data_IF_450567394765
#
_entry.id   IF_450567394765
#
_cell.length_a   1.000
_cell.length_b   1.000
_cell.length_c   1.000
_cell.angle_alpha   90.00
_cell.angle_beta   90.00
_cell.angle_gamma   90.00
#
_symmetry.space_group_name_H-M   'P 1'
#
loop_
_entity.id
_entity.type
_entity.pdbx_description
1 polymer ?
#
# COMPACT_ATOMS: atom_id res chain seq x y z
N UNK A 1 10.36 10.70 -12.75
CA UNK A 1 11.62 11.58 -12.20
C UNK A 1 12.63 10.67 -12.06
N UNK A 2 14.00 11.37 -12.39
CA UNK A 2 15.23 11.07 -12.67
C UNK A 2 15.56 10.42 -11.01
N UNK A 3 16.15 8.95 -10.64
CA UNK A 3 16.31 8.58 -9.20
C UNK A 3 17.67 9.14 -9.04
N UNK A 4 17.34 9.84 -7.39
CA UNK A 4 18.06 10.35 -6.71
C UNK A 4 19.43 9.86 -6.88
N UNK A 5 21.21 10.55 -6.68
CA UNK A 5 22.00 9.25 -7.29
C UNK A 5 22.36 8.71 -5.91
N UNK A 6 21.59 9.24 -4.61
CA UNK A 6 21.69 9.17 -3.08
C UNK A 6 20.68 9.10 -2.44
N UNK A 7 20.02 7.65 -1.92
CA UNK A 7 18.88 7.97 -1.32
C UNK A 7 19.44 7.61 -0.02
N UNK A 8 18.89 8.53 1.01
CA UNK A 8 19.15 8.62 2.47
C UNK A 8 18.55 7.23 2.89
N UNK A 9 18.17 6.91 4.24
CA UNK A 9 17.57 5.68 5.11
C UNK A 9 16.54 6.49 4.94
N UNK A 10 15.96 7.43 4.49
CA UNK A 10 14.44 7.89 4.76
C UNK A 10 13.90 8.11 3.53
N UNK A 11 14.56 7.46 2.63
CA UNK A 11 13.67 8.17 1.13
C UNK A 11 12.76 7.38 0.62
N UNK A 12 12.35 6.12 1.84
CA UNK A 12 11.27 5.15 1.09
C UNK A 12 9.50 5.33 1.02
N UNK A 13 8.95 5.62 0.03
CA UNK A 13 7.81 5.86 0.02
C UNK A 13 6.85 5.10 0.71
N UNK A 14 5.93 5.01 1.57
CA UNK A 14 5.43 4.34 1.75
C UNK A 14 4.05 4.26 1.31
N UNK A 15 3.69 5.17 1.21
CA UNK A 15 1.87 5.69 0.39
C UNK A 15 2.03 6.83 -0.33
N UNK A 16 1.56 7.05 -1.56
CA UNK A 16 1.53 8.06 -2.38
C UNK A 16 0.13 8.70 -2.22
N UNK A 17 -1.09 9.03 -2.48
CA UNK A 17 -2.08 9.90 -3.22
C UNK A 17 -2.13 10.84 -4.14
N UNK A 18 -2.81 10.44 -5.11
CA UNK A 18 -3.39 11.95 -6.19
C UNK A 18 -4.21 12.70 -5.38
N UNK A 19 -4.22 13.81 -5.73
CA UNK A 19 -5.39 14.79 -5.01
C UNK A 19 -5.76 15.75 -5.09
N UNK A 20 -6.96 16.69 -5.08
CA UNK A 20 -6.20 18.25 -5.26
C UNK A 20 -6.31 19.60 -4.18
N UNK A 21 -5.96 20.36 -4.00
CA UNK A 21 -5.35 21.06 -2.83
C UNK A 21 -6.70 21.33 -2.01
N UNK A 22 -7.74 21.01 -2.38
CA UNK A 22 -8.66 21.60 -1.61
C UNK A 22 -9.75 19.91 -1.16
N UNK A 23 -9.01 19.02 -1.58
CA UNK A 23 -10.06 17.75 -1.05
C UNK A 23 -9.11 17.62 -0.05
N UNK A 24 -10.15 16.73 0.40
CA UNK A 24 -9.78 15.94 1.67
C UNK A 24 -9.42 14.53 1.52
N UNK A 25 -8.47 14.61 2.28
CA UNK A 25 -7.73 12.74 2.35
C UNK A 25 -8.12 12.00 3.69
N UNK A 26 -7.30 10.77 3.71
CA UNK A 26 -7.72 10.38 5.50
C UNK A 26 -5.97 9.74 5.35
N UNK A 27 -5.65 9.45 6.68
CA UNK A 27 -4.51 8.90 7.28
C UNK A 27 -5.69 7.84 7.68
N UNK A 28 -5.16 6.86 7.27
CA UNK A 28 -4.88 5.41 8.27
C UNK A 28 -4.47 4.75 8.99
N UNK A 29 -4.51 4.50 10.50
CA UNK A 29 -3.96 4.32 11.61
C UNK A 29 -3.91 2.99 11.79
N UNK A 30 -2.61 2.45 12.68
CA UNK A 30 -2.81 0.61 13.23
C UNK A 30 -3.73 0.27 14.06
N UNK A 31 -4.28 1.44 14.70
CA UNK A 31 -5.80 1.48 15.76
C UNK A 31 -6.89 1.53 15.26
N UNK A 32 -6.64 1.22 13.80
CA UNK A 32 -8.18 0.80 12.86
C UNK A 32 -8.81 3.02 12.86
N UNK A 33 -8.62 3.72 12.87
CA UNK A 33 -8.81 5.04 12.97
C UNK A 33 -8.47 5.47 11.73
N UNK A 34 -9.26 6.29 11.09
CA UNK A 34 -8.93 7.30 9.73
C UNK A 34 -8.99 8.52 10.39
N UNK A 35 -8.10 9.44 9.74
CA UNK A 35 -8.21 10.74 10.53
C UNK A 35 -8.22 11.48 9.47
N UNK A 36 -9.22 12.64 8.93
CA UNK A 36 -8.93 13.40 7.83
C UNK A 36 -7.90 14.38 7.58
N UNK A 37 -7.22 14.83 6.46
CA UNK A 37 -6.51 15.93 5.96
C UNK A 37 -6.89 16.75 4.98
N UNK A 38 -6.57 18.14 5.10
CA UNK A 38 -6.91 18.70 3.79
C UNK A 38 -5.03 18.89 3.05
N UNK A 39 -5.04 18.94 1.93
CA UNK A 39 -3.64 18.60 1.21
C UNK A 39 -3.55 20.07 1.65
N UNK A 40 -3.86 21.43 1.69
CA UNK A 40 -3.45 22.65 1.74
C UNK A 40 -2.73 23.09 3.10
N UNK A 41 -2.96 22.49 3.83
CA UNK A 41 -2.73 22.11 5.23
C UNK A 41 -1.42 21.67 5.08
N UNK A 42 -1.60 21.22 4.61
CA UNK A 42 0.03 19.77 4.56
C UNK A 42 1.14 21.06 3.90
N UNK A 43 2.50 21.22 4.24
CA UNK A 43 3.82 21.18 4.13
C UNK A 43 3.86 20.98 2.43
N UNK A 44 3.85 22.06 1.23
CA UNK A 44 4.63 22.06 -0.05
C UNK A 44 5.42 22.29 -0.39
N UNK A 45 6.28 21.59 -1.09
CA UNK A 45 7.65 21.41 -2.20
C UNK A 45 7.19 21.46 -3.75
N UNK A 46 8.14 22.85 -4.08
CA UNK A 46 7.92 23.00 -5.61
C UNK A 46 7.99 22.44 -6.28
N UNK A 47 7.62 22.24 -7.30
CA UNK A 47 7.37 21.26 -8.49
C UNK A 47 8.80 21.16 -8.94
N UNK A 48 9.62 21.98 -9.06
CA UNK A 48 10.46 21.93 -9.87
C UNK A 48 11.92 21.72 -8.70
N UNK A 49 11.53 21.18 -7.26
CA UNK A 49 12.39 20.89 -6.17
C UNK A 49 13.32 19.51 -6.66
N UNK A 50 14.77 19.56 -6.43
CA UNK A 50 15.23 18.35 -6.75
C UNK A 50 15.56 17.72 -5.65
N UNK A 51 15.57 18.48 -4.42
CA UNK A 51 15.55 17.92 -3.12
C UNK A 51 13.84 17.56 -2.58
N UNK A 52 13.88 16.13 -2.30
CA UNK A 52 12.90 15.59 -1.30
C UNK A 52 13.47 16.33 0.02
N UNK A 53 12.94 17.40 0.42
CA UNK A 53 12.65 18.17 2.08
C UNK A 53 12.82 17.43 2.79
N UNK A 54 13.33 17.14 3.68
CA UNK A 54 12.74 16.29 5.09
C UNK A 54 11.61 15.88 5.40
N UNK A 55 10.60 16.21 4.63
CA UNK A 55 9.31 16.30 5.19
C UNK A 55 9.02 17.11 6.32
N UNK A 56 7.69 16.92 6.68
CA UNK A 56 7.39 17.47 8.39
C UNK A 56 7.26 16.15 8.41
N UNK A 57 7.24 15.96 10.07
CA UNK A 57 6.80 14.93 10.66
C UNK A 57 4.93 14.85 10.60
N UNK A 58 4.45 14.06 10.75
CA UNK A 58 2.77 13.69 10.57
C UNK A 58 2.64 13.84 12.04
N UNK A 59 3.29 13.22 12.95
CA UNK A 59 2.72 14.36 14.21
C UNK A 59 2.49 15.28 14.63
N UNK A 60 2.62 16.07 13.94
CA UNK A 60 2.89 18.15 14.03
C UNK A 60 1.42 18.16 13.44
N UNK A 61 0.60 17.22 12.59
CA UNK A 61 -0.22 17.33 12.04
C UNK A 61 -1.86 16.18 12.08
N UNK A 62 -1.60 15.08 12.79
CA UNK A 62 -2.27 14.59 13.45
C UNK A 62 -1.99 14.52 14.94
N UNK A 63 -2.81 14.24 15.76
CA UNK A 63 -3.14 13.55 16.81
C UNK A 63 -3.16 12.25 17.15
N UNK A 64 -1.74 11.67 17.40
CA UNK A 64 -1.62 9.96 17.15
C UNK A 64 -0.96 10.07 18.49
N UNK A 65 -1.61 8.89 19.03
CA UNK A 65 -1.01 7.76 20.06
C UNK A 65 0.68 7.38 20.12
N UNK A 66 1.71 7.68 21.05
CA UNK A 66 2.82 6.82 20.65
C UNK A 66 3.28 5.66 20.56
N UNK A 67 2.00 4.41 20.23
CA UNK A 67 2.01 3.02 19.84
C UNK A 67 1.33 3.43 18.38
N UNK A 68 0.77 3.99 18.26
CA UNK A 68 0.12 4.59 17.00
C UNK A 68 0.94 4.62 15.62
N UNK A 69 0.61 4.18 14.79
CA UNK A 69 1.29 4.00 13.63
C UNK A 69 0.20 5.07 12.21
N UNK A 70 0.68 5.99 11.24
CA UNK A 70 0.34 6.17 10.18
C UNK A 70 0.87 5.28 9.46
N UNK A 71 -0.14 4.17 8.54
CA UNK A 71 0.19 2.79 7.20
C UNK A 71 -0.03 3.61 6.45
N UNK A 72 -0.87 4.82 5.90
CA UNK A 72 -1.03 5.06 4.51
C UNK A 72 -1.83 5.90 4.91
N UNK A 73 -2.09 6.64 3.38
CA UNK A 73 -2.87 7.63 3.10
C UNK A 73 -3.99 7.11 1.68
N UNK A 74 -5.29 7.68 2.20
CA UNK A 74 -6.07 6.90 1.04
C UNK A 74 -7.12 8.57 0.67
N UNK A 75 -7.70 8.42 -0.60
CA UNK A 75 -8.35 9.31 -0.85
C UNK A 75 -10.11 9.06 -0.13
N UNK A 76 -10.86 9.90 -0.26
CA UNK A 76 -12.15 9.79 0.22
C UNK A 76 -13.80 9.32 -0.61
N UNK A 77 -12.98 9.94 -1.83
CA UNK A 77 -14.08 9.92 -2.75
C UNK A 77 -13.14 9.10 -4.19
N UNK A 78 -12.34 8.30 -3.75
CA UNK A 78 -12.01 7.04 -4.42
C UNK A 78 -12.55 6.09 -4.70
N UNK A 79 -11.49 4.78 -5.09
CA UNK A 79 -12.03 3.38 -4.66
C UNK A 79 -12.13 2.99 -3.59
N UNK A 80 -12.84 1.65 -3.52
CA UNK A 80 -13.10 1.10 -1.87
C UNK A 80 -11.57 0.69 -1.36
N UNK A 81 -11.60 1.15 0.08
CA UNK A 81 -10.23 1.15 1.16
C UNK A 81 -10.12 -0.42 1.58
N UNK A 82 -9.45 -1.08 1.34
CA UNK A 82 -8.98 -2.46 1.74
C UNK A 82 -7.98 -2.89 2.61
N UNK A 83 -7.97 -2.74 3.90
CA UNK A 83 -7.50 -2.93 5.28
C UNK A 83 -6.73 -4.61 5.60
N UNK A 84 -5.76 -4.70 6.40
CA UNK A 84 -5.57 -5.97 6.51
C UNK A 84 -5.06 -5.69 7.85
N UNK A 85 -5.53 -7.03 9.33
CA UNK A 85 -4.84 -6.56 10.24
C UNK A 85 -4.04 -7.80 10.92
N UNK A 86 -3.55 -7.63 12.03
CA UNK A 86 -2.43 -8.76 12.24
C UNK A 86 -3.21 -10.09 13.03
N UNK A 87 -4.00 -10.00 13.28
CA UNK A 87 -4.88 -11.71 13.31
C UNK A 87 -5.55 -11.96 12.27
N UNK A 88 -5.23 -11.48 11.21
CA UNK A 88 -5.98 -12.08 9.88
C UNK A 88 -7.29 -12.02 9.31
N UNK A 89 -7.77 -10.14 10.13
CA UNK A 89 -9.50 -10.66 9.37
C UNK A 89 -8.54 -9.28 7.80
N UNK A 90 -9.51 -9.07 7.12
CA UNK A 90 -9.67 -8.46 6.11
C UNK A 90 -11.03 -8.06 6.14
N UNK A 91 -10.85 -6.58 5.66
CA UNK A 91 -12.28 -5.70 5.35
C UNK A 91 -11.75 -4.66 4.50
N UNK A 92 -12.81 -4.61 3.68
CA UNK A 92 -13.05 -3.24 2.02
C UNK A 92 -14.20 -2.06 2.91
N UNK A 93 -13.89 -1.22 2.20
CA UNK A 93 -15.16 -0.24 2.96
C UNK A 93 -15.01 0.50 1.46
N UNK A 94 -16.82 0.90 0.99
CA UNK A 94 -17.00 1.71 0.39
C UNK A 94 -16.75 2.99 0.28
N UNK A 95 -16.40 3.65 -0.66
CA UNK A 95 -16.40 5.22 -0.92
C UNK A 95 -18.03 5.47 -0.27
N UNK A 96 -17.94 6.85 0.07
CA UNK A 96 -18.90 7.88 0.11
C UNK A 96 -19.89 7.67 1.71
N UNK A 97 -19.90 6.89 2.07
CA UNK A 97 -20.83 6.99 4.04
C UNK A 97 -20.04 6.73 4.90
N UNK A 98 -18.41 8.17 4.98
CA UNK A 98 -17.86 8.21 6.02
C UNK A 98 -18.78 8.86 6.94
N UNK A 99 -18.45 8.66 8.20
CA UNK A 99 -18.81 9.68 9.26
C UNK A 99 -18.37 11.80 9.19
N UNK A 100 -19.36 12.44 9.56
CA UNK A 100 -19.15 13.71 9.45
C UNK A 100 -17.39 14.17 10.51
N UNK A 101 -17.36 13.45 11.22
CA UNK A 101 -15.80 13.61 12.27
C UNK A 101 -14.69 13.66 11.62
N UNK A 102 -14.12 14.61 12.44
CA UNK A 102 -12.45 14.63 11.86
C UNK A 102 -11.89 13.74 11.50
N UNK A 103 -12.13 12.80 12.79
CA UNK A 103 -11.68 11.22 12.95
C UNK A 103 -12.77 10.10 13.23
N UNK A 104 -12.33 8.60 12.92
CA UNK A 104 -13.44 8.02 13.63
C UNK A 104 -12.91 6.59 12.67
N UNK A 105 -13.17 5.63 13.42
CA UNK A 105 -13.60 4.25 13.09
C UNK A 105 -13.42 4.00 11.52
N UNK A 106 -12.47 3.23 11.08
CA UNK A 106 -12.54 2.40 9.58
C UNK A 106 -12.75 0.93 9.86
N UNK A 107 -12.57 0.35 11.04
CA UNK A 107 -12.74 -0.59 10.96
C UNK A 107 -12.74 -1.00 12.93
N UNK A 108 -13.38 -1.74 13.08
CA UNK A 108 -14.05 -2.17 14.79
C UNK A 108 -12.70 -3.68 14.87
N UNK A 109 -11.66 -3.24 15.18
CA UNK A 109 -10.68 -4.22 16.25
C UNK A 109 -11.20 -5.20 17.00
N UNK A 110 -10.80 -6.85 16.66
CA UNK A 110 -10.71 -7.38 17.62
C UNK A 110 -9.81 -6.86 19.34
N UNK A 111 -10.15 -7.36 20.38
CA UNK A 111 -8.84 -7.25 21.58
C UNK A 111 -7.67 -7.62 21.19
N UNK A 112 -6.72 -6.68 21.07
CA UNK A 112 -5.26 -6.88 20.99
C UNK A 112 -4.64 -6.67 19.45
N UNK A 113 -5.95 -6.88 18.66
CA UNK A 113 -5.69 -6.61 17.22
C UNK A 113 -4.92 -5.09 16.76
N UNK A 114 -4.29 -5.28 15.49
CA UNK A 114 -3.99 -4.02 15.15
C UNK A 114 -4.09 -3.80 13.49
N UNK A 115 -4.47 -3.15 12.80
CA UNK A 115 -4.16 -3.41 11.13
C UNK A 115 -2.33 -2.97 10.81
N UNK A 116 -2.43 -3.73 9.92
CA UNK A 116 -0.78 -3.56 9.40
C UNK A 116 -0.27 -3.38 8.13
N UNK A 117 -1.33 -3.08 7.64
CA UNK A 117 -1.55 -2.58 5.81
C UNK A 117 -3.34 -2.28 5.46
N UNK A 118 -3.00 -1.08 4.63
CA UNK A 118 -4.21 -0.70 4.09
C UNK A 118 -4.01 -0.19 2.37
N UNK A 119 -4.75 -0.49 1.68
CA UNK A 119 -4.20 -0.27 0.15
C UNK A 119 -5.72 0.36 -0.42
N UNK A 120 -5.94 1.15 -1.41
CA UNK A 120 -7.21 1.08 -1.77
C UNK A 120 -6.78 0.80 -3.70
N UNK A 121 -8.05 0.31 -4.07
CA UNK A 121 -8.32 -0.10 -4.86
C UNK A 121 -9.53 -1.09 -5.69
N UNK A 122 -9.72 -0.92 -6.94
CA UNK A 122 -10.85 -1.66 -7.35
C UNK A 122 -10.85 -3.03 -7.36
N UNK A 123 -12.36 -3.69 -8.09
CA UNK A 123 -12.63 -5.19 -7.31
C UNK A 123 -11.70 -5.89 -8.27
N UNK A 124 -10.68 -5.62 -9.52
CA UNK A 124 -9.87 -6.11 -10.18
C UNK A 124 -8.58 -6.28 -9.60
N UNK A 125 -8.48 -5.74 -8.33
CA UNK A 125 -7.21 -6.06 -7.69
C UNK A 125 -7.00 -7.49 -6.70
N UNK A 126 -5.85 -7.47 -6.92
CA UNK A 126 -5.64 -8.82 -5.38
C UNK A 126 -5.21 -8.20 -4.68
N UNK A 127 -5.85 -8.74 -3.14
CA UNK A 127 -5.31 -8.90 -2.12
C UNK A 127 -3.96 -10.03 -1.56
N UNK A 128 -3.26 -8.94 -0.98
CA UNK A 128 -2.11 -9.99 -0.54
C UNK A 128 -1.77 -9.69 0.87
N UNK A 129 -1.83 -11.39 1.85
CA UNK A 129 -1.81 -11.00 3.27
C UNK A 129 -0.01 -12.11 3.31
N UNK A 130 0.85 -11.62 4.03
CA UNK A 130 2.19 -12.54 4.39
C UNK A 130 2.23 -12.65 5.75
N UNK A 131 2.48 -13.79 6.20
CA UNK A 131 2.64 -14.38 8.17
C UNK A 131 3.76 -14.54 7.86
N UNK A 132 4.55 -14.13 9.61
CA UNK A 132 5.65 -14.14 10.17
C UNK A 132 6.19 -15.42 10.14
N UNK A 133 5.10 -16.77 9.92
CA UNK A 133 5.82 -18.03 9.35
C UNK A 133 5.55 -18.52 7.92
N UNK A 134 6.06 -17.30 6.93
CA UNK A 134 6.42 -17.24 5.68
C UNK A 134 5.35 -17.83 4.96
N UNK A 135 3.82 -18.04 5.28
CA UNK A 135 2.35 -17.87 4.25
C UNK A 135 2.62 -17.01 4.03
N UNK A 136 2.02 -17.06 2.31
CA UNK A 136 1.50 -16.00 1.57
C UNK A 136 0.26 -16.49 0.58
N UNK A 137 -0.64 -15.42 1.28
CA UNK A 137 -2.46 -15.88 0.64
C UNK A 137 -2.92 -15.05 -0.13
N UNK A 138 -2.72 -14.52 -1.49
CA UNK A 138 -3.31 -14.09 -2.22
C UNK A 138 -5.03 -14.11 -2.82
N UNK A 139 -5.80 -13.04 -2.76
CA UNK A 139 -6.58 -13.51 -3.98
C UNK A 139 -7.92 -12.26 -4.27
N UNK A 140 -8.40 -12.41 -5.26
CA UNK A 140 -9.31 -10.76 -5.68
C UNK A 140 -9.80 -9.87 -4.72
N UNK A 141 -9.88 -9.11 -4.85
CA UNK A 141 -10.58 -7.82 -3.81
C UNK A 141 -12.19 -8.36 -4.17
N UNK A 142 -12.35 -8.74 -4.53
CA UNK A 142 -14.18 -8.91 -5.32
C UNK A 142 -14.64 -9.94 -4.12
N UNK A 143 -13.45 -10.89 -3.47
CA UNK A 143 -14.33 -12.02 -2.44
C UNK A 143 -14.09 -11.75 -1.09
N UNK A 144 -14.17 -10.36 -1.41
CA UNK A 144 -14.24 -8.85 -0.18
C UNK A 144 -15.20 -8.17 -0.15
N UNK A 145 -16.80 -8.84 0.44
CA UNK A 145 -17.78 -7.53 0.45
C UNK A 145 -17.48 -6.34 0.96
N UNK A 146 -17.42 -4.88 0.55
CA UNK A 146 -17.51 -4.13 1.75
C UNK A 146 -18.49 -4.04 2.44
N UNK A 147 -17.92 -3.28 3.25
CA UNK A 147 -18.53 -3.27 5.21
C UNK A 147 -18.77 -1.92 5.15
N UNK A 148 -19.62 -0.85 6.17
CA UNK A 148 -19.77 0.02 6.66
C UNK A 148 -18.51 0.36 7.91
N UNK A 149 -18.14 1.76 8.00
CA UNK A 149 -17.00 1.75 8.69
C UNK A 149 -16.66 1.42 10.12
N UNK A 150 -17.99 1.14 10.91
CA UNK A 150 -17.76 0.53 11.88
C UNK A 150 -17.83 -0.87 12.49
N UNK A 151 -17.96 -1.52 11.06
CA UNK A 151 -17.99 -2.99 10.88
C UNK A 151 -16.68 -3.35 11.33
N UNK A 152 -16.37 -4.95 11.94
CA UNK A 152 -15.43 -5.19 11.96
C UNK A 152 -14.64 -6.09 11.28
N UNK A 153 -15.06 -6.41 9.61
CA UNK A 153 -14.22 -6.92 8.94
C UNK A 153 -15.10 -8.16 8.74
N UNK A 154 -14.03 -9.38 7.84
CA UNK A 154 -13.91 -10.83 7.96
C UNK A 154 -13.00 -11.47 7.87
N UNK A 155 -13.18 -13.02 7.91
CA UNK A 155 -11.71 -13.80 8.15
C UNK A 155 -11.06 -13.70 6.53
N UNK A 156 -9.88 -13.33 6.95
CA UNK A 156 -8.87 -13.46 5.67
C UNK A 156 -7.97 -14.30 5.20
N UNK A 157 -7.08 -14.82 6.16
CA UNK A 157 -6.31 -15.59 6.60
C UNK A 157 -5.97 -15.73 7.54
N UNK A 158 -5.94 -17.66 7.54
CA UNK A 158 -6.23 -18.14 9.10
C UNK A 158 -4.75 -18.69 9.39
N UNK A 159 -4.66 -17.82 10.19
CA UNK A 159 -3.10 -18.46 11.14
C UNK A 159 -3.28 -19.65 12.04
N UNK A 160 -1.69 -19.77 11.60
CA UNK A 160 -1.25 -20.90 12.64
C UNK A 160 -1.08 -20.57 13.82
N UNK A 161 -0.71 -21.23 15.06
CA UNK A 161 -0.70 -21.03 16.75
C UNK A 161 0.84 -20.21 16.72
N UNK A 162 0.48 -18.94 17.29
CA UNK A 162 1.75 -17.87 17.15
C UNK A 162 2.01 -16.96 16.03
N UNK A 163 1.22 -17.38 15.12
CA UNK A 163 1.74 -16.42 13.73
C UNK A 163 0.97 -15.34 13.31
N UNK A 164 1.46 -14.60 13.22
CA UNK A 164 0.73 -13.01 12.95
C UNK A 164 0.97 -12.51 11.64
N UNK A 165 -0.09 -12.00 10.70
CA UNK A 165 0.12 -11.01 9.30
C UNK A 165 1.02 -10.10 9.99
N UNK A 166 2.60 -10.06 8.78
CA UNK A 166 3.44 -9.14 8.92
C UNK A 166 3.31 -7.77 7.59
N UNK A 167 2.48 -8.22 6.70
CA UNK A 167 2.41 -7.31 5.52
C UNK A 167 0.84 -7.37 5.23
N UNK A 168 0.13 -6.45 4.80
CA UNK A 168 -1.15 -6.77 3.82
C UNK A 168 -0.66 -5.67 2.61
N UNK A 169 -0.98 -5.73 1.39
CA UNK A 169 -1.21 -4.66 0.79
C UNK A 169 -2.41 -5.39 -0.71
N UNK A 170 -2.60 -4.59 -1.70
CA UNK A 170 -2.76 -5.39 -3.24
C UNK A 170 -1.93 -4.98 -4.41
N UNK A 171 -1.95 -5.85 -5.06
CA UNK A 171 -1.77 -5.45 -6.42
C UNK A 171 -2.61 -5.73 -7.56
N UNK A 172 -2.26 -5.07 -8.27
CA UNK A 172 -3.31 -4.02 -9.43
C UNK A 172 -2.40 -5.63 -10.94
N UNK A 173 -3.41 -6.86 -11.37
CA UNK A 173 -2.67 -8.10 -12.23
C UNK A 173 -2.75 -6.69 -13.51
N UNK A 174 -3.21 -5.74 -13.67
CA UNK A 174 -3.17 -5.70 -15.16
C UNK A 174 -1.88 -4.39 -15.37
N UNK A 175 -1.26 -4.10 -13.78
CA UNK A 175 -0.24 -3.54 -13.95
C UNK A 175 0.92 -4.10 -14.50
N UNK A 176 1.45 -5.62 -14.41
CA UNK A 176 2.44 -6.32 -14.65
C UNK A 176 2.21 -6.61 -16.19
N UNK A 177 1.47 -6.81 -16.77
CA UNK A 177 0.78 -6.62 -17.94
C UNK A 177 1.56 -5.63 -19.56
N UNK A 178 1.68 -4.85 -18.43
CA UNK A 178 2.06 -3.17 -19.08
C UNK A 178 3.47 -3.46 -19.25
N UNK A 179 4.60 -4.54 -18.15
CA UNK A 179 5.54 -4.35 -18.42
C UNK A 179 6.00 -5.78 -19.28
N UNK A 180 5.35 -6.73 -19.36
CA UNK A 180 5.72 -7.55 -20.01
C UNK A 180 5.17 -7.49 -21.71
N UNK A 181 4.63 -6.26 -22.03
CA UNK A 181 4.17 -5.85 -23.65
C UNK A 181 5.33 -4.87 -23.82
N UNK A 182 6.29 -4.67 -23.67
CA UNK A 182 8.03 -4.15 -24.18
C UNK A 182 7.50 -2.55 -23.80
N UNK A 183 7.49 -1.93 -22.53
CA UNK A 183 7.55 -0.92 -22.68
C UNK A 183 9.65 -0.24 -23.40
N UNK A 184 9.59 0.45 -24.09
CA UNK A 184 10.80 0.90 -24.82
C UNK A 184 11.60 1.93 -23.82
N UNK A 185 10.93 1.96 -22.24
CA UNK A 185 11.83 2.24 -21.11
C UNK A 185 12.72 1.68 -20.26
N UNK A 186 12.13 0.19 -20.41
CA UNK A 186 12.90 -0.63 -19.78
C UNK A 186 14.13 -0.75 -19.56
N UNK A 187 15.45 -0.33 -18.69
CA UNK A 187 16.79 -0.53 -18.64
C UNK A 187 17.36 -1.52 -19.08
N UNK A 188 17.70 -1.89 -20.46
CA UNK A 188 18.36 -3.12 -20.82
C UNK A 188 19.10 -4.05 -19.55
N UNK A 189 18.74 -5.60 -19.31
CA UNK A 189 19.51 -6.35 -18.63
C UNK A 189 20.54 -6.67 -18.89
N UNK A 190 21.50 -5.78 -17.89
CA UNK A 190 22.46 -6.16 -17.85
C UNK A 190 23.49 -7.78 -17.84
N UNK A 191 22.80 -8.59 -17.69
CA UNK A 191 23.04 -9.92 -18.06
C UNK A 191 22.58 -10.70 -19.05
N UNK A 192 21.83 -10.11 -20.03
CA UNK A 192 21.73 -10.79 -20.97
C UNK A 192 22.63 -11.14 -22.26
N UNK A 193 23.53 -10.69 -21.94
CA UNK A 193 24.81 -11.14 -23.11
C UNK A 193 25.57 -11.69 -22.71
N UNK A 194 25.82 -13.36 -21.79
CA UNK A 194 26.87 -14.17 -22.47
C UNK A 194 25.72 -15.73 -21.90
N UNK A 195 25.71 -15.79 -23.38
CA UNK A 195 25.60 -17.11 -24.03
C UNK A 195 25.05 -18.00 -25.31
N UNK A 196 26.02 -17.45 -26.24
CA UNK A 196 26.30 -18.03 -27.31
C UNK A 196 27.60 -18.74 -27.72
N UNK A 197 27.75 -19.63 -27.14
CA UNK A 197 29.41 -20.18 -27.49
C UNK A 197 29.25 -20.93 -28.59
N UNK A 198 29.40 -21.01 -29.60
CA UNK A 198 29.37 -21.95 -31.37
C UNK A 198 30.37 -22.76 -30.73
N UNK A 199 29.51 -24.11 -30.56
CA UNK A 199 30.57 -25.18 -30.90
C UNK A 199 30.49 -25.21 -32.48
N UNK A 200 32.07 -25.10 -32.54
CA UNK A 200 32.52 -25.43 -34.30
C UNK A 200 32.93 -26.71 -34.08
N UNK A 201 32.47 -27.60 -34.78
CA UNK A 201 32.65 -29.28 -35.58
C UNK A 201 33.93 -29.09 -36.33
N UNK A 202 35.13 -29.72 -36.13
CA UNK A 202 36.29 -29.78 -37.02
C UNK A 202 36.33 -31.08 -37.54
N UNK A 203 35.50 -30.72 -38.38
CA UNK A 203 35.52 -32.19 -39.69
C UNK A 203 37.16 -32.16 -40.17
N UNK A 204 37.64 -33.27 -40.01
CA UNK A 204 39.17 -33.67 -40.59
C UNK A 204 39.58 -34.64 -40.14
N UNK A 205 39.08 -36.00 -41.72
CA UNK A 205 39.57 -37.10 -41.95
C UNK A 205 40.63 -38.02 -41.01
#
# INVERSE_FOLDING_TARGET
>A
LAPARRRSRHDAIRSRVTTTSRSEIGAVTSTGRLIRLTAVDLPSVPANSIQLAAGAKITEYLAIGSKERVLGLVTLDGEPIALGTRQGTVKRVAPGSWPSKPEFEIISLKPGDEVVGVSQGGDGDELVFVTSDAQLLHFGASAVRPQGPSAGGMAGINLSAKATVTYFGSVDPAADKAHADGDPAAPADPFAEHGTRKDRHHEGR
#
